data_IF_480676201238
#
_entry.id   IF_480676201238
#
_cell.length_a   1.000
_cell.length_b   1.000
_cell.length_c   1.000
_cell.angle_alpha   90.00
_cell.angle_beta   90.00
_cell.angle_gamma   90.00
#
_symmetry.space_group_name_H-M   'P 1'
#
loop_
_entity.id
_entity.type
_entity.pdbx_description
1 polymer ?
#
# COMPACT_ATOMS: atom_id res chain seq x y z
N UNK A 1 -12.44 10.72 -7.95
CA UNK A 1 -11.79 9.54 -8.20
C UNK A 1 -11.23 8.87 -6.98
N UNK A 2 -11.60 7.30 -7.20
CA UNK A 2 -11.27 6.49 -5.81
C UNK A 2 -9.62 6.37 -5.99
N UNK A 3 -9.05 6.34 -5.58
CA UNK A 3 -7.64 6.14 -5.22
C UNK A 3 -7.50 4.34 -4.00
N UNK A 4 -7.16 3.55 -4.73
CA UNK A 4 -6.94 1.44 -4.56
C UNK A 4 -5.07 1.97 -3.77
N UNK A 5 -5.18 1.47 -2.78
CA UNK A 5 -3.99 1.07 -2.11
C UNK A 5 -4.37 -0.26 -1.36
N UNK A 6 -2.86 -0.75 -1.68
CA UNK A 6 -2.45 -2.53 -0.80
C UNK A 6 -1.52 -2.27 0.27
N UNK A 7 -2.62 -2.94 1.13
CA UNK A 7 -1.80 -2.73 2.15
C UNK A 7 -0.74 -4.26 2.78
N UNK A 8 -0.84 -4.53 1.33
CA UNK A 8 0.69 -5.59 1.84
C UNK A 8 2.02 -5.09 0.93
N UNK A 9 3.06 -5.07 0.93
CA UNK A 9 4.50 -4.39 0.68
C UNK A 9 4.65 -5.02 -0.28
N UNK A 10 4.90 -4.41 -1.75
CA UNK A 10 5.41 -5.19 -3.06
C UNK A 10 6.66 -6.07 -2.89
N UNK A 11 7.42 -5.81 -1.68
CA UNK A 11 8.79 -6.34 -1.99
C UNK A 11 7.92 -7.74 -0.41
N UNK A 12 7.31 -8.60 -1.53
CA UNK A 12 7.25 -9.74 -0.36
C UNK A 12 5.99 -10.40 -0.03
N UNK A 13 4.92 -10.01 -0.85
CA UNK A 13 3.67 -9.85 -0.75
C UNK A 13 3.16 -10.02 0.95
N UNK A 14 4.06 -9.27 1.79
CA UNK A 14 3.62 -9.24 3.72
C UNK A 14 2.96 -8.36 3.82
N UNK A 15 1.73 -8.65 4.45
CA UNK A 15 1.24 -7.47 5.45
C UNK A 15 1.79 -6.34 5.99
N UNK A 16 2.07 -5.35 5.68
CA UNK A 16 2.65 -4.15 6.30
C UNK A 16 2.20 -4.36 7.78
N UNK A 17 3.22 -4.27 8.56
CA UNK A 17 3.57 -4.25 9.99
C UNK A 17 3.54 -2.77 11.29
N UNK A 18 4.42 -2.32 9.84
CA UNK A 18 4.96 -0.94 10.97
C UNK A 18 4.95 0.15 9.67
N UNK A 19 3.96 0.48 8.88
CA UNK A 19 3.58 1.25 8.09
C UNK A 19 4.66 2.61 8.21
N UNK A 20 5.72 2.46 7.39
CA UNK A 20 5.94 3.74 7.10
C UNK A 20 6.54 4.43 5.84
N UNK A 21 6.75 5.88 5.86
CA UNK A 21 6.96 6.59 4.46
C UNK A 21 7.70 7.77 5.11
N UNK A 22 8.76 8.58 3.91
CA UNK A 22 9.74 9.47 5.02
C UNK A 22 8.55 10.48 4.30
N UNK A 23 9.11 11.85 4.72
CA UNK A 23 8.38 12.70 4.74
C UNK A 23 8.83 13.77 3.14
N UNK A 24 9.80 13.32 2.27
CA UNK A 24 9.99 13.75 0.91
C UNK A 24 9.60 13.15 0.19
N UNK A 25 8.56 12.02 0.38
CA UNK A 25 7.27 10.93 -0.56
C UNK A 25 6.36 11.69 -1.04
N UNK A 26 5.97 11.68 -2.00
CA UNK A 26 4.61 12.57 -2.50
C UNK A 26 3.63 11.26 -2.87
N UNK A 27 3.76 9.96 -2.46
CA UNK A 27 2.87 8.67 -2.81
C UNK A 27 2.16 8.45 -1.09
N UNK A 28 0.91 7.92 -1.71
CA UNK A 28 0.14 7.56 0.21
C UNK A 28 1.09 6.20 0.24
N UNK A 29 1.51 5.22 -0.56
CA UNK A 29 1.96 4.05 0.09
C UNK A 29 2.76 3.75 0.39
N UNK A 30 2.87 2.82 1.78
CA UNK A 30 3.53 2.82 2.81
C UNK A 30 4.84 1.23 2.81
N UNK A 31 5.63 1.62 3.42
CA UNK A 31 6.44 -0.04 2.88
C UNK A 31 6.90 0.14 4.54
N UNK A 32 7.14 -1.07 4.96
CA UNK A 32 7.19 -1.89 6.64
C UNK A 32 8.61 -1.21 6.82
N UNK A 33 8.54 -0.90 8.43
CA UNK A 33 10.09 0.19 8.75
C UNK A 33 10.78 -0.53 8.94
N UNK A 34 10.30 -2.17 9.49
CA UNK A 34 11.69 -2.98 9.52
C UNK A 34 11.92 -3.82 8.89
N UNK A 35 11.63 -3.93 7.84
CA UNK A 35 12.27 -4.99 6.27
C UNK A 35 13.00 -3.52 5.92
N UNK A 36 12.74 -2.25 5.87
CA UNK A 36 13.40 -0.94 5.40
C UNK A 36 14.67 -0.77 6.00
N UNK A 37 14.84 -0.78 7.65
CA UNK A 37 16.18 -0.82 8.17
C UNK A 37 16.69 -2.01 8.00
N UNK A 38 16.47 -3.15 7.82
CA UNK A 38 17.21 -3.86 7.82
C UNK A 38 17.84 -4.44 6.55
N UNK A 39 17.22 -3.69 5.41
CA UNK A 39 17.60 -3.53 4.20
C UNK A 39 18.73 -2.45 4.32
N UNK A 40 18.45 -1.43 4.61
CA UNK A 40 19.74 -0.24 4.72
C UNK A 40 20.80 -0.42 5.81
N UNK A 41 20.73 -1.39 6.49
CA UNK A 41 21.76 -1.86 7.29
C UNK A 41 22.54 -2.84 6.52
N UNK A 42 21.66 -3.96 5.88
CA UNK A 42 22.96 -4.24 4.80
C UNK A 42 23.05 -4.07 3.73
N UNK A 43 22.72 -2.84 3.27
CA UNK A 43 23.44 -1.75 1.95
C UNK A 43 22.87 -0.89 2.17
N UNK A 44 23.55 0.82 2.94
CA UNK A 44 22.84 1.97 3.07
C UNK A 44 22.54 3.06 2.05
N UNK A 45 21.32 2.39 1.42
CA UNK A 45 21.02 3.11 -0.17
C UNK A 45 20.56 4.19 0.15
N UNK A 46 19.53 4.33 1.29
CA UNK A 46 18.52 5.04 1.99
C UNK A 46 17.61 5.85 0.99
N UNK A 47 17.06 5.23 0.18
CA UNK A 47 16.40 5.34 -1.32
C UNK A 47 15.13 4.59 -0.89
N UNK A 48 13.75 5.08 -1.05
CA UNK A 48 12.01 4.76 -0.60
C UNK A 48 11.93 3.85 -2.14
N UNK A 49 11.73 2.13 -1.44
CA UNK A 49 11.36 1.64 -2.14
C UNK A 49 10.30 1.94 -2.76
N UNK A 50 9.57 2.89 -2.91
CA UNK A 50 8.42 2.96 -3.70
C UNK A 50 8.25 3.96 -4.84
N UNK A 51 9.06 4.98 -4.69
CA UNK A 51 9.25 5.94 -5.14
C UNK A 51 10.64 6.43 -5.91
N UNK A 52 12.08 5.50 -5.28
CA UNK A 52 12.71 5.58 -5.33
C UNK A 52 13.65 7.20 -5.46
N UNK A 53 13.02 8.04 -4.46
CA UNK A 53 13.05 9.29 -3.84
C UNK A 53 14.17 8.91 -2.51
N UNK A 54 14.88 9.59 -2.22
CA UNK A 54 15.64 9.79 -0.91
C UNK A 54 15.19 9.54 0.33
N UNK A 55 14.80 8.55 1.07
CA UNK A 55 14.27 8.79 2.05
C UNK A 55 14.93 8.21 3.66
N UNK A 56 15.71 9.36 3.70
CA UNK A 56 17.27 9.12 4.97
C UNK A 56 16.42 9.13 6.50
N UNK A 57 16.76 8.23 7.53
CA UNK A 57 16.18 7.77 8.42
C UNK A 57 15.45 8.93 9.40
N UNK A 58 16.28 9.93 9.02
CA UNK A 58 15.76 11.02 10.08
C UNK A 58 14.10 11.94 9.89
N UNK A 59 14.23 11.20 8.22
CA UNK A 59 13.09 11.79 7.56
C UNK A 59 11.81 10.73 7.97
N UNK A 60 11.89 9.45 8.20
CA UNK A 60 11.14 8.21 7.97
C UNK A 60 9.88 8.64 9.07
N UNK A 61 8.90 8.53 8.99
CA UNK A 61 7.45 8.77 9.71
C UNK A 61 6.69 7.42 9.78
N UNK A 62 6.39 6.95 10.71
CA UNK A 62 5.11 6.28 10.96
C UNK A 62 3.72 6.63 10.28
N UNK A 63 2.78 5.88 9.17
CA UNK A 63 1.64 6.98 9.18
C UNK A 63 0.43 6.25 9.58
N UNK A 64 -0.17 7.77 10.10
CA UNK A 64 -1.32 7.01 11.69
C UNK A 64 -2.55 6.47 10.92
N UNK A 65 -2.58 7.18 9.80
CA UNK A 65 -3.71 6.56 9.08
C UNK A 65 -3.90 4.92 8.49
N UNK A 66 -2.75 4.46 8.08
CA UNK A 66 -2.82 3.14 7.89
C UNK A 66 -2.24 2.66 8.59
N UNK A 67 -2.04 2.76 10.55
CA UNK A 67 -1.67 2.04 11.39
C UNK A 67 -3.26 1.69 11.92
N UNK A 68 -4.30 3.10 11.62
CA UNK A 68 -5.98 2.57 12.00
C UNK A 68 -6.44 1.58 10.72
N UNK A 69 -6.15 1.71 9.25
CA UNK A 69 -6.60 0.71 8.55
C UNK A 69 -5.95 -0.75 8.88
N UNK A 70 -4.99 -0.93 9.02
CA UNK A 70 -4.35 -2.37 9.54
C UNK A 70 -4.92 -2.54 10.49
N UNK A 71 -5.06 -1.85 11.32
CA UNK A 71 -5.85 -2.58 12.94
C UNK A 71 -7.43 -2.69 12.36
N UNK A 72 -7.84 -2.31 11.74
CA UNK A 72 -9.56 -2.51 11.36
C UNK A 72 -9.82 -3.19 10.16
N UNK A 73 -9.09 -3.68 9.33
CA UNK A 73 -9.49 -4.09 8.07
C UNK A 73 -8.25 -5.39 8.31
N UNK A 74 -8.14 -6.91 8.89
CA UNK A 74 -6.88 -7.66 9.20
C UNK A 74 -6.71 -8.52 8.25
N UNK A 75 -8.28 -9.13 7.59
CA UNK A 75 -8.12 -9.58 6.44
C UNK A 75 -8.90 -9.04 5.19
N UNK A 76 -8.19 -8.74 4.79
CA UNK A 76 -8.39 -7.49 3.37
C UNK A 76 -6.91 -6.92 3.30
N UNK A 77 -6.97 -7.33 1.56
CA UNK A 77 -5.72 -6.98 0.71
C UNK A 77 -5.48 -5.49 0.72
N UNK A 78 -6.74 -4.36 0.38
CA UNK A 78 -6.88 -3.55 -0.22
C UNK A 78 -7.99 -2.82 0.31
N UNK A 79 -7.44 -1.49 0.30
CA UNK A 79 -8.90 -0.58 0.57
C UNK A 79 -9.26 0.03 -0.75
N UNK A 80 -10.39 0.81 -0.75
CA UNK A 80 -10.28 2.35 -1.64
C UNK A 80 -11.04 3.69 -0.54
N UNK A 81 -10.09 4.36 -0.99
CA UNK A 81 -10.78 6.07 -0.77
C UNK A 81 -11.60 6.45 -1.70
N UNK A 82 -12.68 7.18 -0.83
CA UNK A 82 -13.55 7.91 -1.42
C UNK A 82 -12.95 9.25 -1.95
N UNK A 83 -13.87 10.34 -2.42
CA UNK A 83 -13.65 11.83 -2.62
C UNK A 83 -14.21 12.68 -1.74
N UNK A 84 -14.50 12.18 -0.81
CA UNK A 84 -14.60 12.30 0.71
C UNK A 84 -13.67 12.55 1.58
N UNK A 85 -12.62 11.48 1.29
CA UNK A 85 -11.30 11.50 2.19
C UNK A 85 -11.34 10.10 3.21
N UNK A 86 -13.07 9.44 3.02
CA UNK A 86 -13.36 8.46 3.86
C UNK A 86 -12.99 7.12 3.20
N UNK A 87 -12.28 5.80 4.00
CA UNK A 87 -11.72 4.73 3.63
C UNK A 87 -13.02 3.73 3.51
N UNK A 88 -12.85 2.53 2.73
CA UNK A 88 -13.16 1.52 3.23
C UNK A 88 -12.56 0.23 2.56
N UNK A 89 -12.97 -1.54 2.87
CA UNK A 89 -11.87 -2.41 2.91
C UNK A 89 -12.72 -2.46 1.32
N UNK A 90 -11.73 -3.29 0.58
CA UNK A 90 -12.64 -3.79 -0.89
C UNK A 90 -12.51 -5.49 -0.48
N UNK A 91 -14.19 -5.71 -0.39
CA UNK A 91 -14.42 -7.02 -0.66
C UNK A 91 -13.87 -7.52 -2.00
N UNK A 92 -13.49 -8.51 -1.50
CA UNK A 92 -12.30 -9.54 -2.64
C UNK A 92 -13.82 -10.27 -3.17
N UNK A 93 -14.20 -10.04 -4.55
CA UNK A 93 -15.55 -10.60 -4.86
C UNK A 93 -15.13 -12.21 -4.93
N UNK A 94 -15.67 -12.95 -4.38
CA UNK A 94 -15.80 -14.54 -4.84
C UNK A 94 -16.50 -14.42 -6.05
N UNK A 95 -16.12 -14.57 -7.12
CA UNK A 95 -16.68 -14.52 -8.35
C UNK A 95 -17.26 -16.12 -7.93
N UNK A 96 -18.21 -16.55 -7.60
CA UNK A 96 -18.64 -17.80 -8.21
C UNK A 96 -18.81 -17.92 -9.45
N UNK A 97 -17.85 -18.57 -9.85
CA UNK A 97 -17.90 -18.83 -11.83
C UNK A 97 -19.43 -19.35 -12.04
N UNK A 98 -20.35 -19.01 -12.38
CA UNK A 98 -20.80 -19.24 -13.23
C UNK A 98 -20.48 -19.00 -14.51
N UNK A 99 -20.12 -19.72 -15.67
CA UNK A 99 -19.55 -19.49 -16.49
C UNK A 99 -20.80 -19.51 -18.09
N UNK A 100 -20.95 -17.98 -18.40
CA UNK A 100 -21.02 -17.58 -19.62
C UNK A 100 -20.47 -16.12 -20.03
N UNK A 101 -20.02 -15.96 -21.58
CA UNK A 101 -19.41 -15.36 -21.96
C UNK A 101 -20.07 -13.84 -22.25
N UNK A 102 -19.69 -12.49 -21.94
CA UNK A 102 -19.80 -11.13 -22.57
C UNK A 102 -19.10 -10.58 -22.45
N UNK A 103 -18.39 -9.47 -22.90
CA UNK A 103 -17.41 -8.52 -23.31
C UNK A 103 -17.78 -7.35 -22.39
N UNK A 104 -16.65 -6.53 -21.43
CA UNK A 104 -16.50 -5.32 -21.63
C UNK A 104 -15.53 -4.97 -20.61
N UNK A 105 -14.37 -4.12 -20.49
CA UNK A 105 -13.94 -3.53 -19.48
C UNK A 105 -12.58 -3.91 -18.70
N UNK A 106 -11.46 -3.92 -19.48
CA UNK A 106 -10.42 -3.49 -18.57
C UNK A 106 -10.11 -2.08 -17.85
N UNK A 107 -10.75 -2.22 -16.97
CA UNK A 107 -10.16 -0.85 -16.69
C UNK A 107 -9.56 -0.60 -15.43
N UNK A 108 -7.95 -0.23 -15.65
CA UNK A 108 -6.63 -0.30 -15.42
C UNK A 108 -6.58 -0.31 -13.73
N UNK A 109 -6.00 -1.33 -13.17
CA UNK A 109 -5.76 -1.32 -12.36
C UNK A 109 -4.34 -0.35 -12.14
N UNK A 110 -4.97 0.91 -11.35
CA UNK A 110 -4.01 1.68 -11.18
C UNK A 110 -3.41 1.97 -9.61
N UNK A 111 -2.85 0.83 -9.32
CA UNK A 111 -1.62 0.94 -8.16
C UNK A 111 -0.99 2.14 -8.79
N UNK A 112 -1.36 2.96 -7.82
CA UNK A 112 -0.13 4.72 -8.25
C UNK A 112 1.23 4.32 -7.92
N UNK A 113 2.33 3.98 -8.98
CA UNK A 113 3.51 4.33 -8.48
C UNK A 113 3.95 5.64 -8.70
#
# INVERSE_FOLDING_TARGET
MCVYLCVNEQLGKMRLMIPCRALTCSHLQCFDATLYIQMNEKKPTWVCPVCDKKAPFEHLILDGLFMEILSSCVDCDEIQFKEDGSWAPMRSKKVVQEVSASSNGIEGIVCLL
#
